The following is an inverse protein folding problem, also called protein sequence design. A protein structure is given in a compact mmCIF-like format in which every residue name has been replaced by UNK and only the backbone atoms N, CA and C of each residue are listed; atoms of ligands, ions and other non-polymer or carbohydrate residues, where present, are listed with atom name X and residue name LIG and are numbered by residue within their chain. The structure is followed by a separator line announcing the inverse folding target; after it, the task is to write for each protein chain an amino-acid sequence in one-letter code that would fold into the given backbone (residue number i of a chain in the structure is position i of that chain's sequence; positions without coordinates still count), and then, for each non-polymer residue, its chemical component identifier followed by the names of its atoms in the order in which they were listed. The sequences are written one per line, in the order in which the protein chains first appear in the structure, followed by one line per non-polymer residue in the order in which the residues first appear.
data_IF_848239486967
#
_entry.id   IF_848239486967
#
_cell.length_a   1.000
_cell.length_b   1.000
_cell.length_c   1.000
_cell.angle_alpha   90.00
_cell.angle_beta   90.00
_cell.angle_gamma   90.00
#
_symmetry.space_group_name_H-M   'P 1'
#
loop_
_entity.id
_entity.type
_entity.pdbx_description
1 polymer ?
#
# COMPACT_ATOMS: atom_id res chain seq x y z
N UNK A 1 -5.07 -10.99 -4.99
CA UNK A 1 -5.82 -9.94 -3.80
C UNK A 1 -5.10 -9.02 -3.91
N UNK A 2 -5.87 -7.74 -3.45
CA UNK A 2 -5.14 -6.07 -3.30
C UNK A 2 -4.63 -6.16 -1.88
N UNK A 3 -3.81 -4.97 -1.76
CA UNK A 3 -2.81 -4.94 -0.04
C UNK A 3 -3.20 -2.93 -0.44
N UNK A 4 -3.80 -2.94 0.49
CA UNK A 4 -4.47 -1.32 0.82
C UNK A 4 -4.02 -1.12 2.69
N UNK A 5 -3.20 0.30 2.70
CA UNK A 5 -2.07 0.50 3.92
C UNK A 5 -2.81 1.74 3.89
N UNK A 6 -3.46 2.12 4.42
CA UNK A 6 -3.76 3.78 5.39
C UNK A 6 -2.50 3.93 6.02
N UNK A 7 -1.80 3.13 7.19
CA UNK A 7 -0.64 3.55 7.76
C UNK A 7 0.71 3.80 6.50
N UNK A 8 1.39 5.28 6.12
CA UNK A 8 2.35 4.77 5.70
C UNK A 8 3.13 4.56 5.49
N UNK A 9 3.81 4.90 6.50
CA UNK A 9 4.62 3.62 7.25
C UNK A 9 4.70 2.36 7.40
N UNK A 10 3.72 1.74 7.21
CA UNK A 10 3.51 0.30 6.98
C UNK A 10 4.25 -0.42 5.61
N UNK A 11 4.57 0.90 4.44
CA UNK A 11 5.41 0.64 3.39
C UNK A 11 6.16 -0.72 3.61
N UNK A 12 6.97 -0.96 4.32
CA UNK A 12 7.96 -1.49 4.79
C UNK A 12 7.54 -2.50 4.60
N UNK A 13 6.41 -2.88 5.22
CA UNK A 13 5.90 -4.60 5.48
C UNK A 13 5.68 -4.71 4.03
N UNK A 14 4.98 -3.73 3.05
CA UNK A 14 4.02 -4.03 1.98
C UNK A 14 5.28 -4.60 0.70
N UNK A 15 6.25 -3.75 0.86
CA UNK A 15 7.54 -3.60 -0.13
C UNK A 15 8.50 -5.22 0.54
N UNK A 16 8.61 -5.42 1.70
CA UNK A 16 9.13 -6.58 2.12
C UNK A 16 8.67 -7.89 1.51
N UNK A 17 7.65 -8.04 1.95
CA UNK A 17 6.57 -9.27 1.89
C UNK A 17 6.27 -9.75 0.17
N UNK A 18 6.04 -8.31 -0.77
CA UNK A 18 6.31 -8.42 -1.86
C UNK A 18 7.56 -8.90 -2.65
N UNK A 19 8.65 -8.45 -2.14
CA UNK A 19 9.82 -8.96 -2.24
C UNK A 19 10.15 -10.65 -1.83
N UNK A 20 9.52 -10.88 -1.08
CA UNK A 20 9.69 -12.48 -0.14
C UNK A 20 8.72 -13.41 -1.11
N UNK A 21 7.86 -12.79 -1.63
CA UNK A 21 6.73 -13.68 -2.05
C UNK A 21 7.45 -13.85 -3.75
N UNK A 22 8.31 -13.10 -3.94
CA UNK A 22 8.66 -12.90 -5.74
C UNK A 22 8.42 -11.92 -6.65
N UNK A 23 7.01 -11.85 -6.36
CA UNK A 23 5.90 -10.41 -7.57
C UNK A 23 7.13 -9.17 -7.31
N UNK A 24 7.91 -9.09 -6.47
CA UNK A 24 8.45 -7.79 -6.65
C UNK A 24 9.32 -7.51 -7.95
N UNK A 25 10.29 -8.91 -7.83
CA UNK A 25 11.35 -9.23 -8.74
C UNK A 25 10.84 -9.69 -10.32
N UNK A 26 9.48 -9.74 -10.18
CA UNK A 26 8.90 -10.32 -11.48
C UNK A 26 8.74 -8.85 -12.52
N UNK A 27 8.06 -7.91 -11.18
CA UNK A 27 8.27 -6.37 -12.19
C UNK A 27 9.41 -5.41 -12.13
N UNK A 28 9.90 -5.91 -11.40
CA UNK A 28 11.35 -5.08 -11.24
C UNK A 28 12.85 -6.32 -11.30
N UNK A 29 12.92 -6.52 -12.65
CA UNK A 29 13.70 -7.74 -12.83
C UNK A 29 15.74 -7.30 -12.47
N UNK A 30 15.27 -6.06 -12.39
CA UNK A 30 16.90 -5.59 -11.88
C UNK A 30 17.10 -6.36 -9.98
N UNK A 31 16.07 -6.04 -9.18
CA UNK A 31 16.02 -6.54 -7.64
C UNK A 31 15.93 -7.99 -7.63
N UNK A 32 16.48 -8.64 -7.61
CA UNK A 32 17.04 -10.15 -8.12
C UNK A 32 16.38 -10.85 -6.71
N UNK A 33 16.27 -12.44 -6.87
CA UNK A 33 15.78 -12.94 -5.04
C UNK A 33 17.01 -13.02 -4.48
N UNK A 34 18.08 -12.11 -4.59
CA UNK A 34 19.57 -12.92 -4.35
C UNK A 34 19.73 -11.98 -3.14
N UNK A 35 21.48 -12.00 -2.26
CA UNK A 35 21.78 -11.28 -1.69
C UNK A 35 22.36 -10.20 -2.18
N UNK A 36 22.49 -9.86 -3.69
CA UNK A 36 22.92 -8.46 -4.13
C UNK A 36 21.28 -7.87 -4.83
N UNK A 37 20.12 -8.62 -4.45
CA UNK A 37 19.26 -8.13 -5.13
C UNK A 37 18.48 -7.45 -3.77
N UNK A 38 18.68 -7.93 -3.05
CA UNK A 38 18.39 -7.57 -1.18
C UNK A 38 18.97 -5.99 -0.78
N UNK A 39 20.09 -6.18 -1.56
CA UNK A 39 21.18 -5.01 -1.28
C UNK A 39 20.82 -4.37 -1.86
N UNK A 40 20.66 -3.70 -3.25
CA UNK A 40 19.75 -2.88 -3.95
C UNK A 40 18.31 -2.48 -3.82
N UNK A 41 17.72 -3.45 -3.28
CA UNK A 41 15.93 -3.27 -2.75
C UNK A 41 16.74 -2.22 -1.68
N UNK A 42 17.26 -2.66 -0.38
CA UNK A 42 17.68 -1.18 0.61
C UNK A 42 18.05 0.03 0.50
N UNK A 43 19.40 -0.40 -0.64
CA UNK A 43 19.86 0.84 -1.23
C UNK A 43 18.65 1.82 -1.65
N UNK A 44 17.51 1.22 -2.54
CA UNK A 44 16.89 2.48 -3.20
C UNK A 44 16.01 2.70 -1.82
N UNK A 45 15.75 2.21 -0.98
CA UNK A 45 14.42 2.69 0.03
C UNK A 45 14.48 3.99 0.43
N UNK A 46 13.40 4.50 0.52
CA UNK A 46 13.84 6.40 0.48
C UNK A 46 14.79 7.02 0.37
N UNK A 47 15.15 6.70 -0.97
CA UNK A 47 16.31 7.37 -1.95
C UNK A 47 15.62 7.75 -3.07
N UNK A 48 16.05 8.69 -3.68
CA UNK A 48 15.55 9.47 -4.55
C UNK A 48 15.51 8.82 -5.93
N UNK A 49 14.30 8.57 -6.41
CA UNK A 49 14.36 7.69 -7.70
C UNK A 49 13.77 6.19 -7.14
N UNK A 50 14.12 6.10 -6.00
CA UNK A 50 14.25 4.69 -5.59
C UNK A 50 12.80 4.18 -5.08
N UNK A 51 12.37 3.89 -3.96
CA UNK A 51 10.94 3.36 -3.03
C UNK A 51 10.71 3.98 -2.29
N UNK A 52 9.37 4.92 -1.96
CA UNK A 52 8.98 6.12 -1.13
C UNK A 52 9.44 5.27 0.00
N UNK A 53 9.21 5.77 1.40
CA UNK A 53 9.17 5.54 2.52
C UNK A 53 7.89 5.11 2.95
N UNK A 54 6.61 5.95 2.18
CA UNK A 54 5.43 5.22 2.76
C UNK A 54 5.14 4.53 1.97
N UNK A 55 3.82 3.65 1.78
CA UNK A 55 3.01 2.96 0.39
C UNK A 55 2.78 3.62 -0.03
N UNK A 56 3.36 2.83 -1.77
CA UNK A 56 2.38 4.16 -2.72
C UNK A 56 2.41 2.75 -4.02
N UNK A 57 1.86 3.23 -4.97
CA UNK A 57 1.40 2.34 -6.11
C UNK A 57 2.62 1.60 -6.96
N UNK A 58 4.01 2.34 -6.40
CA UNK A 58 5.09 1.86 -7.04
C UNK A 58 5.39 0.43 -6.45
N UNK A 59 4.90 0.27 -5.62
CA UNK A 59 4.83 -1.64 -4.89
C UNK A 59 3.86 -2.04 -5.25
N UNK A 60 4.41 -3.27 -6.20
CA UNK A 60 3.77 -4.33 -6.80
C UNK A 60 2.40 -4.13 -5.88
N UNK A 61 0.93 -4.25 -6.14
CA UNK A 61 0.13 -5.07 -5.14
C UNK A 61 -0.56 -4.07 -4.46
N UNK A 62 0.12 -2.37 -4.20
CA UNK A 62 -0.27 -1.79 -3.83
C UNK A 62 -1.42 -0.97 -4.92
N UNK A 63 -2.47 -0.04 -4.56
CA UNK A 63 -3.09 0.74 -5.41
C UNK A 63 -3.20 1.85 -4.59
N UNK A 64 -2.85 2.17 -3.79
CA UNK A 64 -3.36 3.28 -2.21
C UNK A 64 -1.63 4.03 -2.02
N UNK A 65 -1.75 5.16 -1.68
CA UNK A 65 -0.73 6.09 -1.64
C UNK A 65 -1.49 6.39 0.13
N UNK A 66 -0.36 5.30 1.18
CA UNK A 66 -0.41 5.33 2.35
C UNK A 66 -0.13 6.64 3.19
N UNK A 67 -0.22 7.09 4.42
CA UNK A 67 -0.04 8.13 5.08
C UNK A 67 -1.13 9.63 4.76
N UNK A 68 -2.20 9.46 3.81
CA UNK A 68 -3.09 10.22 3.89
C UNK A 68 -4.50 9.28 4.66
N UNK A 69 -4.42 9.74 6.09
CA UNK A 69 -5.44 8.73 6.71
C UNK A 69 -7.10 9.64 7.00
N UNK A 70 -7.74 7.67 6.53
CA UNK A 70 -9.02 8.13 6.33
C UNK A 70 -9.72 7.50 5.28
N UNK A 71 -8.87 7.69 4.45
CA UNK A 71 -9.39 7.19 2.53
C UNK A 71 -9.28 6.04 2.38
N UNK A 72 -7.95 4.61 3.50
CA UNK A 72 -8.26 3.43 2.96
C UNK A 72 -8.92 2.71 2.99
N UNK A 73 -10.09 2.36 3.49
CA UNK A 73 -11.06 1.99 3.85
C UNK A 73 -12.43 2.26 2.52
N UNK A 74 -12.36 3.42 1.92
CA UNK A 74 -13.21 3.85 0.87
C UNK A 74 -12.42 3.31 -0.63
N UNK A 75 -11.22 3.49 -0.52
CA UNK A 75 -9.92 3.04 -1.50
C UNK A 75 -10.50 1.46 -2.00
N UNK A 76 -10.67 0.49 -0.51
CA UNK A 76 -10.20 -0.98 -0.65
C UNK A 76 -12.45 -1.04 -0.72
N UNK A 77 -13.50 -0.51 -0.35
CA UNK A 77 -14.62 -0.55 -0.79
C UNK A 77 -15.06 -0.15 -2.17
N UNK A 78 -14.12 0.67 -2.66
CA UNK A 78 -14.13 1.24 -4.21
C UNK A 78 -13.69 -0.01 -5.28
N UNK A 79 -12.33 -0.57 -4.60
CA UNK A 79 -11.62 -1.35 -5.93
C UNK A 79 -12.63 -2.95 -5.54
N UNK A 80 -13.25 -3.40 -4.76
CA UNK A 80 -14.15 -4.46 -4.76
C UNK A 80 -15.26 -4.33 -5.40
N UNK A 81 -15.97 -3.23 -5.24
CA UNK A 81 -17.20 -2.83 -5.34
C UNK A 81 -17.99 -3.75 -6.57
N UNK A 82 -17.40 -3.41 -8.04
CA UNK A 82 -17.46 -4.09 -8.99
C UNK A 82 -16.96 -5.67 -9.48
N UNK A 83 -16.08 -6.42 -8.04
CA UNK A 83 -15.33 -7.36 -7.89
C UNK A 83 -15.54 -8.70 -7.63
N UNK A 84 -16.96 -8.89 -7.23
CA UNK A 84 -17.08 -9.54 -5.47
C UNK A 84 -16.25 -10.93 -6.15
N UNK A 85 -15.66 -11.73 -6.74
CA UNK A 85 -14.39 -12.73 -6.46
C UNK A 85 -12.98 -12.31 -6.17
N UNK A 86 -12.90 -10.59 -5.86
CA UNK A 86 -11.80 -10.05 -5.01
C UNK A 86 -12.28 -10.00 -3.88
N UNK A 87 -10.74 -9.74 -3.52
CA UNK A 87 -10.18 -10.06 -1.87
C UNK A 87 -9.52 -8.71 -1.61
N UNK A 88 -10.10 -7.89 -0.44
CA UNK A 88 -8.88 -6.74 -0.47
C UNK A 88 -8.66 -6.88 1.11
N UNK A 89 -7.81 -6.48 0.97
CA UNK A 89 -7.00 -6.49 2.62
C UNK A 89 -6.42 -5.10 3.16
N UNK A 90 -7.37 -4.77 3.89
CA UNK A 90 -6.95 -3.07 4.43
C UNK A 90 -6.47 -3.33 5.74
N UNK A 91 -5.54 -2.27 5.71
CA UNK A 91 -4.94 -2.19 6.92
C UNK A 91 -5.33 -0.54 7.64
N UNK A 92 -5.98 -0.53 8.75
CA UNK A 92 -6.13 0.68 9.08
C UNK A 92 -5.21 1.14 10.32
N UNK A 93 -4.89 1.98 10.64
CA UNK A 93 -4.62 2.48 11.69
C UNK A 93 -5.58 3.08 12.78
N UNK A 94 -5.23 3.63 13.85
CA UNK A 94 -6.11 4.30 14.88
C UNK A 94 -6.69 5.21 14.69
N UNK A 95 -5.97 6.11 13.79
CA UNK A 95 -6.85 7.81 13.22
C UNK A 95 -7.89 7.61 12.32
N UNK A 96 -7.40 6.57 11.62
CA UNK A 96 -8.51 6.04 10.14
C UNK A 96 -9.98 5.24 11.12
N UNK A 97 -9.58 4.74 12.25
CA UNK A 97 -10.75 4.05 12.97
C UNK A 97 -11.73 4.89 13.16
N UNK A 98 -11.22 6.45 13.46
CA UNK A 98 -11.99 7.24 14.35
C UNK A 98 -13.58 7.70 13.55
N UNK A 99 -14.70 7.94 13.87
CA UNK A 99 -15.84 7.96 13.55
C UNK A 99 -15.92 8.62 12.36
N UNK A 100 -15.46 9.92 12.81
CA UNK A 100 -15.35 10.94 11.85
C UNK A 100 -14.67 10.88 10.43
N UNK A 101 -13.32 10.68 10.76
CA UNK A 101 -12.81 10.36 9.66
C UNK A 101 -13.22 9.27 8.46
N UNK A 102 -13.57 8.33 8.73
CA UNK A 102 -14.14 7.23 8.02
C UNK A 102 -16.02 7.52 7.50
N UNK A 103 -16.32 8.21 8.09
CA UNK A 103 -17.70 8.54 7.97
C UNK A 103 -17.56 9.41 6.67
N UNK A 104 -17.01 10.20 7.14
CA UNK A 104 -16.83 11.74 6.04
C UNK A 104 -16.08 11.30 5.03
N UNK A 105 -15.51 10.49 4.57
CA UNK A 105 -14.68 9.72 3.09
C UNK A 105 -15.43 9.27 2.76
N UNK A 106 -16.41 7.50 3.80
CA UNK A 106 -17.32 6.96 3.13
C UNK A 106 -18.28 6.77 2.52
N UNK A 107 -18.94 8.67 2.89
CA UNK A 107 -20.11 8.92 2.18
C UNK A 107 -19.65 9.85 1.27
N UNK A 108 -18.06 10.61 1.01
CA UNK A 108 -18.26 11.32 0.28
C UNK A 108 -18.50 12.75 -0.06
N UNK A 109 -18.42 13.15 1.59
CA UNK A 109 -19.01 14.44 2.42
C UNK A 109 -17.68 15.35 2.73
N UNK A 110 -17.33 16.02 2.40
CA UNK A 110 -16.15 16.94 2.95
C UNK A 110 -16.68 17.47 4.39
N UNK A 111 -16.00 18.17 5.52
CA UNK A 111 -16.62 18.82 6.67
C UNK A 111 -16.55 19.52 6.01
N UNK A 112 -17.58 20.41 6.25
CA UNK A 112 -17.89 22.06 6.34
C UNK A 112 -17.16 22.24 7.36
#
# INVERSE_FOLDING_TARGET
MIYVSGPGHGGQALVGNTYLEGTYSEIYPDISQDEAGLRKLFVQFSFHGGIPNHVSPECPGSIHEGGELGYSLTHSFGAVFDNPGLIVACVVGEVETRPLATTWHSSGLAPS
#
